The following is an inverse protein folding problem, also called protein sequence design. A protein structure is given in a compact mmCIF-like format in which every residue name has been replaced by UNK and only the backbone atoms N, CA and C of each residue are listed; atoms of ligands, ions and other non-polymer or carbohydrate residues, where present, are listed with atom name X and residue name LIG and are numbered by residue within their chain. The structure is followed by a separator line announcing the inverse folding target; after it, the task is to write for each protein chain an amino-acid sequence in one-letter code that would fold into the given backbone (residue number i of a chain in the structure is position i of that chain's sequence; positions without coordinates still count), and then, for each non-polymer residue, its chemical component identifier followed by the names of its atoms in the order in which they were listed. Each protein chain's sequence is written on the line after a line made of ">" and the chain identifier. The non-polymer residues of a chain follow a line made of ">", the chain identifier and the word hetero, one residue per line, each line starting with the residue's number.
data_IF_776533631041
#
_entry.id   IF_776533631041
#
_cell.length_a   1.000
_cell.length_b   1.000
_cell.length_c   1.000
_cell.angle_alpha   90.00
_cell.angle_beta   90.00
_cell.angle_gamma   90.00
#
_symmetry.space_group_name_H-M   'P 1'
#
loop_
_entity.id
_entity.type
_entity.pdbx_description
1 polymer ?
#
# COMPACT_ATOMS: atom_id res chain seq x y z
N UNK A 1 -15.48 -9.38 4.28
CA UNK A 1 -14.05 -9.67 3.31
C UNK A 1 -13.59 -10.83 3.91
N UNK A 2 -13.21 -11.90 3.18
CA UNK A 2 -12.86 -12.48 3.53
C UNK A 2 -10.77 -12.83 3.65
N UNK A 3 -10.00 -13.22 3.75
CA UNK A 3 -8.66 -13.12 3.80
C UNK A 3 -8.23 -13.31 2.05
N UNK A 4 -8.97 -14.11 1.64
CA UNK A 4 -8.84 -14.55 -0.12
C UNK A 4 -9.53 -12.96 -1.10
N UNK A 5 -10.41 -12.35 -0.46
CA UNK A 5 -10.31 -11.24 -0.80
C UNK A 5 -9.48 -10.04 -0.47
N UNK A 6 -8.87 -10.16 0.71
CA UNK A 6 -8.21 -8.90 0.89
C UNK A 6 -6.66 -8.96 0.05
N UNK A 7 -6.37 -10.57 -0.22
CA UNK A 7 -4.89 -10.75 -1.02
C UNK A 7 -5.87 -10.28 -2.75
N UNK A 8 -6.98 -10.59 -3.05
CA UNK A 8 -7.34 -10.23 -4.29
C UNK A 8 -7.04 -8.95 -4.69
N UNK A 9 -7.73 -8.20 -4.02
CA UNK A 9 -7.67 -6.85 -4.04
C UNK A 9 -6.41 -5.97 -4.00
N UNK A 10 -5.36 -6.78 -2.71
CA UNK A 10 -4.25 -6.13 -2.86
C UNK A 10 -3.30 -6.47 -4.25
N UNK A 11 -3.72 -7.69 -5.36
CA UNK A 11 -2.93 -7.92 -6.18
C UNK A 11 -3.60 -7.16 -7.39
N UNK A 12 -5.12 -6.34 -7.47
CA UNK A 12 -5.05 -5.82 -8.34
C UNK A 12 -4.48 -4.54 -8.31
N UNK A 13 -4.17 -3.62 -7.30
CA UNK A 13 -3.68 -2.60 -6.95
C UNK A 13 -1.71 -3.21 -7.73
N UNK A 14 -1.54 -4.25 -7.49
CA UNK A 14 -0.47 -4.53 -7.71
C UNK A 14 0.47 -4.57 -9.43
N UNK A 15 -1.10 -4.97 -9.66
CA UNK A 15 -1.12 -5.13 -11.35
C UNK A 15 -1.03 -3.46 -11.72
N UNK A 16 -2.38 -2.96 -11.34
CA UNK A 16 -1.82 -1.25 -11.44
C UNK A 16 -0.84 -0.69 -11.42
N UNK A 17 -0.13 -0.72 -10.55
CA UNK A 17 1.95 -0.82 -10.56
C UNK A 17 2.50 -1.21 -11.43
N UNK A 18 2.49 -2.12 -11.75
CA UNK A 18 2.99 -3.21 -12.43
C UNK A 18 3.18 -2.61 -14.34
N UNK A 19 1.91 -2.23 -14.82
CA UNK A 19 1.41 -1.23 -15.69
C UNK A 19 2.13 0.27 -15.99
N UNK A 20 2.56 0.59 -14.86
CA UNK A 20 3.68 1.78 -15.16
C UNK A 20 4.56 1.76 -14.28
N UNK A 21 5.36 0.12 -14.60
CA UNK A 21 6.60 0.01 -14.40
C UNK A 21 7.29 0.89 -15.35
N UNK A 22 8.87 1.05 -15.08
CA UNK A 22 9.58 1.62 -15.98
C UNK A 22 11.06 1.20 -15.76
N UNK A 23 11.44 0.12 -16.35
CA UNK A 23 12.93 -0.57 -16.08
C UNK A 23 14.04 0.50 -15.82
N UNK A 24 14.11 1.82 -16.43
CA UNK A 24 15.01 2.93 -16.00
C UNK A 24 14.87 3.50 -14.92
N UNK A 25 13.26 3.84 -14.19
CA UNK A 25 13.27 4.09 -13.45
C UNK A 25 13.85 3.02 -12.02
N UNK A 26 13.08 1.97 -12.14
CA UNK A 26 13.87 0.83 -11.50
C UNK A 26 15.37 0.44 -11.43
N UNK A 27 15.86 0.55 -12.19
CA UNK A 27 17.78 0.99 -12.30
C UNK A 27 17.84 2.06 -11.05
N UNK A 28 17.50 3.08 -11.47
CA UNK A 28 17.44 3.96 -10.87
C UNK A 28 17.70 4.08 -9.34
N UNK A 29 16.39 3.74 -8.90
CA UNK A 29 16.12 3.62 -7.76
C UNK A 29 16.94 2.67 -6.78
N UNK A 30 17.14 1.30 -7.63
CA UNK A 30 17.93 0.29 -6.77
C UNK A 30 19.16 0.59 -7.03
N UNK A 31 19.63 1.17 -7.34
CA UNK A 31 21.22 1.60 -7.77
C UNK A 31 21.41 2.93 -6.50
N UNK A 32 20.15 3.73 -6.27
CA UNK A 32 20.66 4.68 -5.30
C UNK A 32 20.50 4.50 -3.73
N UNK A 33 19.52 3.22 -3.46
CA UNK A 33 18.86 2.77 -2.42
C UNK A 33 20.54 1.41 -2.36
N UNK A 34 20.93 1.42 -2.93
CA UNK A 34 22.23 0.15 -2.99
C UNK A 34 21.34 -1.26 -3.04
N UNK A 35 20.28 -1.72 -3.46
CA UNK A 35 19.50 -2.48 -4.04
C UNK A 35 19.37 -3.02 -2.23
N UNK A 36 18.94 -2.64 -1.27
CA UNK A 36 18.48 -2.80 0.16
C UNK A 36 16.94 -3.48 0.07
N UNK A 37 16.41 -3.15 -1.25
CA UNK A 37 14.97 -2.97 -1.30
C UNK A 37 14.48 -3.34 -2.44
N UNK A 38 13.60 -3.98 -3.32
CA UNK A 38 13.54 -4.31 -4.68
C UNK A 38 12.31 -3.15 -4.79
N UNK A 39 12.50 -3.08 -6.05
CA UNK A 39 11.18 -1.92 -7.18
C UNK A 39 11.24 -2.29 -8.32
N UNK A 40 9.69 -2.35 -8.53
CA UNK A 40 9.13 -1.99 -10.02
C UNK A 40 9.35 -1.27 -10.80
N UNK A 41 9.96 0.40 -10.40
CA UNK A 41 10.17 1.60 -11.35
C UNK A 41 9.04 2.44 -11.38
N UNK A 42 7.78 2.06 -10.82
CA UNK A 42 7.16 3.22 -10.31
C UNK A 42 7.28 4.85 -9.76
N UNK A 43 7.10 5.68 -10.12
CA UNK A 43 7.05 7.38 -9.78
C UNK A 43 6.57 7.18 -8.56
N UNK A 44 6.78 7.77 -7.38
CA UNK A 44 6.04 8.92 -6.42
C UNK A 44 4.55 8.58 -6.83
N UNK A 45 4.55 9.58 -8.11
CA UNK A 45 3.10 10.19 -8.19
C UNK A 45 2.44 9.45 -9.05
N UNK A 46 3.13 7.88 -9.76
CA UNK A 46 2.36 7.08 -10.19
C UNK A 46 1.85 6.26 -9.29
N UNK A 47 2.82 5.48 -8.18
CA UNK A 47 2.00 5.12 -7.02
C UNK A 47 0.96 5.92 -5.92
N UNK A 48 0.91 7.10 -5.91
CA UNK A 48 -0.51 7.99 -5.72
C UNK A 48 -1.45 7.81 -6.60
N UNK A 49 -0.70 7.86 -7.62
CA UNK A 49 -2.31 7.82 -9.15
C UNK A 49 -3.11 6.66 -8.86
N UNK A 50 -2.07 5.46 -8.81
CA UNK A 50 -2.72 4.01 -8.66
C UNK A 50 -3.13 3.53 -7.44
N UNK A 51 -3.17 4.35 -6.58
CA UNK A 51 -3.62 4.13 -5.29
C UNK A 51 -4.89 4.21 -5.30
N UNK A 52 -5.23 5.73 -5.18
CA UNK A 52 -6.24 6.16 -5.57
C UNK A 52 -7.20 6.02 -6.77
N UNK A 53 -7.06 5.58 -8.02
CA UNK A 53 -7.97 4.72 -8.72
C UNK A 53 -7.92 3.32 -8.37
N UNK A 54 -7.19 2.72 -7.43
CA UNK A 54 -7.83 1.04 -7.02
C UNK A 54 -8.67 1.38 -5.33
N UNK A 55 -8.50 2.14 -5.07
CA UNK A 55 -9.44 2.76 -4.04
C UNK A 55 -11.22 2.96 -4.35
N UNK A 56 -11.27 3.99 -5.27
CA UNK A 56 -11.93 3.78 -6.60
C UNK A 56 -12.71 3.21 -7.13
N UNK A 57 -12.11 2.40 -8.16
CA UNK A 57 -12.54 0.99 -8.45
C UNK A 57 -12.66 0.16 -7.81
N UNK A 58 -12.56 -0.44 -6.53
CA UNK A 58 -12.71 -0.94 -6.04
C UNK A 58 -13.88 -0.99 -5.20
N UNK A 59 -14.22 0.78 -4.98
CA UNK A 59 -15.25 0.94 -4.15
C UNK A 59 -14.89 0.81 -2.63
N UNK A 60 -13.49 1.16 -2.19
CA UNK A 60 -12.86 0.40 -0.73
C UNK A 60 -13.69 1.26 0.42
N UNK A 61 -14.15 2.56 0.07
CA UNK A 61 -14.43 3.53 1.38
C UNK A 61 -15.83 2.98 1.65
N UNK A 62 -16.65 2.82 0.69
CA UNK A 62 -17.73 2.96 0.78
C UNK A 62 -18.32 1.18 1.69
N UNK A 63 -17.53 0.38 0.58
CA UNK A 63 -17.45 -1.20 0.92
C UNK A 63 -16.82 -2.08 1.82
N UNK A 64 -16.23 -1.58 2.26
CA UNK A 64 -15.18 -1.80 3.75
C UNK A 64 -15.24 -0.80 4.57
N UNK A 65 -15.41 -1.90 6.05
CA UNK A 65 -15.10 -0.85 7.55
C UNK A 65 -13.87 -0.67 6.98
N UNK A 66 -13.44 0.73 8.52
CA UNK A 66 -12.52 0.98 8.85
C UNK A 66 -11.40 -0.23 9.24
N UNK A 67 -11.78 -0.78 9.89
CA UNK A 67 -11.13 -2.32 10.34
C UNK A 67 -10.17 -3.16 9.24
N UNK A 68 -11.12 -3.17 8.19
CA UNK A 68 -10.98 -3.95 7.03
C UNK A 68 -9.68 -3.14 5.92
N UNK A 69 -10.39 -1.44 6.19
CA UNK A 69 -9.40 -0.69 5.23
C UNK A 69 -8.02 -0.28 5.98
N UNK A 70 -7.78 -0.53 6.99
CA UNK A 70 -6.72 -0.74 7.87
C UNK A 70 -5.77 -1.93 7.23
N UNK A 71 -6.62 -3.06 7.56
CA UNK A 71 -6.17 -4.29 7.32
C UNK A 71 -5.12 -4.76 6.03
N UNK A 72 -5.76 -3.56 4.68
CA UNK A 72 -5.40 -3.37 3.84
C UNK A 72 -4.25 -3.35 3.58
N UNK A 73 -4.19 -1.76 4.05
CA UNK A 73 -3.51 -0.67 4.03
C UNK A 73 -1.94 -1.80 4.84
N UNK A 74 -2.29 -1.99 6.15
CA UNK A 74 -1.44 -2.75 6.84
C UNK A 74 -1.03 -4.34 6.13
N UNK A 75 -1.49 -4.39 5.47
CA UNK A 75 -1.28 -5.93 4.23
C UNK A 75 0.04 -5.28 3.24
N UNK A 76 0.03 -4.49 2.61
CA UNK A 76 1.08 -3.51 1.78
C UNK A 76 2.43 -3.71 2.05
N UNK A 77 2.61 -3.59 3.18
CA UNK A 77 3.59 -3.71 4.31
C UNK A 77 4.82 -5.05 3.82
N UNK A 78 4.19 -6.16 3.68
CA UNK A 78 4.38 -7.08 3.61
C UNK A 78 4.35 -7.46 1.82
N UNK A 79 4.30 -6.97 0.92
CA UNK A 79 4.43 -7.11 -0.04
C UNK A 79 5.81 -6.77 -0.44
N UNK A 80 6.36 -7.58 -1.73
CA UNK A 80 7.75 -7.68 -1.85
C UNK A 80 8.48 -5.63 -2.31
N UNK A 81 7.61 -5.57 -3.26
CA UNK A 81 8.52 -4.16 -3.58
C UNK A 81 7.84 -2.85 -2.72
N UNK A 82 9.35 -2.12 -2.91
CA UNK A 82 9.15 -1.01 -2.29
C UNK A 82 7.53 0.39 -2.34
N UNK A 83 7.09 -0.23 -3.65
CA UNK A 83 5.95 0.87 -4.02
C UNK A 83 4.47 0.17 -3.67
N UNK A 84 4.57 -0.81 -3.28
CA UNK A 84 3.55 -1.30 -2.57
C UNK A 84 3.52 -0.90 -1.02
N UNK A 85 5.00 -0.86 -0.45
CA UNK A 85 4.92 -0.56 0.84
C UNK A 85 4.64 1.07 0.86
N UNK A 86 5.23 2.26 0.27
CA UNK A 86 4.85 3.50 -0.44
C UNK A 86 3.16 3.59 -0.83
N UNK A 87 2.49 2.39 -0.86
CA UNK A 87 0.54 2.87 -1.31
C UNK A 87 0.34 2.46 -0.14
N UNK A 88 0.96 1.96 0.82
CA UNK A 88 0.31 1.28 2.19
C UNK A 88 0.42 2.76 3.09
N UNK A 89 1.64 3.31 3.00
CA UNK A 89 2.19 4.63 3.86
C UNK A 89 0.79 5.99 3.71
N UNK A 90 1.02 5.77 2.12
CA UNK A 90 0.01 6.61 1.08
C UNK A 90 -1.71 6.63 1.49
N UNK A 91 -1.93 5.20 1.63
CA UNK A 91 -3.34 4.36 2.07
C UNK A 91 -3.84 5.42 3.74
N UNK A 92 -2.18 4.68 4.68
CA UNK A 92 -2.97 5.38 5.68
C UNK A 92 -3.14 7.27 6.27
N UNK A 93 -2.04 7.32 5.70
CA UNK A 93 -1.84 9.06 5.58
C UNK A 93 -2.91 10.10 5.08
N UNK A 94 -3.41 9.48 3.64
CA UNK A 94 -4.15 10.41 2.92
C UNK A 94 -5.50 9.67 2.87
N UNK A 95 -6.04 8.57 3.37
CA UNK A 95 -7.42 8.45 3.48
C UNK A 95 -8.00 7.75 4.56
N UNK A 96 -7.23 7.20 5.80
CA UNK A 96 -7.45 6.70 6.75
C UNK A 96 -7.16 7.42 7.74
N UNK A 97 -6.24 8.18 7.82
CA UNK A 97 -5.94 9.34 9.03
C UNK A 97 -7.20 10.60 8.59
N UNK A 98 -7.35 10.87 7.70
CA UNK A 98 -8.15 12.11 7.37
C UNK A 98 -9.86 11.62 7.70
N UNK A 99 -10.10 10.66 7.56
CA UNK A 99 -11.51 9.94 8.17
C UNK A 99 -11.69 9.22 9.18
N UNK A 100 -10.50 9.98 10.31
CA UNK A 100 -10.63 9.39 11.66
C UNK A 100 -10.85 7.93 11.78
N UNK A 101 -9.86 6.80 10.93
CA UNK A 101 -10.21 5.54 11.00
C UNK A 101 -9.03 5.10 11.84
N UNK A 102 -7.74 6.11 12.05
CA UNK A 102 -6.40 5.52 12.85
C UNK A 102 -6.99 6.35 13.95
N UNK A 103 -6.80 5.78 15.44
CA UNK A 103 -6.39 6.56 16.88
C UNK A 103 -5.20 5.80 17.49
N UNK A 104 -4.47 6.98 18.03
CA UNK A 104 -3.41 6.44 18.48
C UNK A 104 -3.39 5.20 19.71
N UNK A 105 -4.73 5.10 20.65
CA UNK A 105 -4.99 4.50 21.56
C UNK A 105 -5.56 2.93 21.31
N UNK A 106 -5.94 2.97 19.83
CA UNK A 106 -6.15 1.26 19.01
C UNK A 106 -5.43 0.67 18.06
N UNK A 107 -4.57 2.02 17.23
CA UNK A 107 -3.66 1.53 16.18
C UNK A 107 -1.60 1.59 16.76
N UNK A 108 -1.53 1.99 18.22
CA UNK A 108 -0.58 2.10 18.38
C UNK A 108 0.08 0.44 18.40
N UNK A 109 -0.39 -0.68 19.18
CA UNK A 109 -0.57 -2.37 19.10
C UNK A 109 -0.12 -2.77 18.08
N UNK A 110 -1.37 -2.28 16.85
CA UNK A 110 -1.31 -3.14 15.18
C UNK A 110 0.02 -2.60 14.69
N UNK A 111 0.80 -1.47 14.89
CA UNK A 111 1.78 -1.15 14.45
C UNK A 111 2.87 -1.27 14.89
N UNK A 112 3.14 -1.35 16.32
CA UNK A 112 4.20 -2.34 17.06
C UNK A 112 4.51 -3.46 16.59
N UNK A 113 3.55 -4.18 16.44
CA UNK A 113 3.37 -5.95 15.78
C UNK A 113 4.04 -5.84 14.21
N UNK A 114 4.34 -4.50 13.41
CA UNK A 114 4.97 -4.47 12.44
C UNK A 114 6.76 -4.71 12.44
N UNK A 115 7.21 -4.29 13.88
CA UNK A 115 9.00 -4.13 13.98
C UNK A 115 8.95 -5.27 15.52
N UNK A 116 7.92 -6.52 16.03
CA UNK A 116 8.30 -6.77 16.91
C UNK A 116 8.41 -8.53 16.20
N UNK A 117 9.64 -8.18 15.33
CA UNK A 117 10.24 -9.17 14.56
C UNK A 117 10.93 -10.69 15.12
#
# INVERSE_FOLDING_TARGET
>A
MSLKATVRSRTRLRLKLQRKADPRTKAWWEGYLKHVIPFRGVTMDGVRASLHAWIRDEDIRSTLSKAKQKDLALGLFREENAEDKLAGILFLQEVLLPNGAISFRTGLPRFAKLFSG
#
